data_IF_238366031415
#
_entry.id   IF_238366031415
#
_cell.length_a   1.000
_cell.length_b   1.000
_cell.length_c   1.000
_cell.angle_alpha   90.00
_cell.angle_beta   90.00
_cell.angle_gamma   90.00
#
_symmetry.space_group_name_H-M   'P 1'
#
loop_
_entity.id
_entity.type
_entity.pdbx_description
1 polymer ?
#
# COMPACT_ATOMS: atom_id res chain seq x y z
N UNK A 1 19.83 -5.00 0.91
CA UNK A 1 19.11 -5.77 2.35
C UNK A 1 18.29 -7.26 2.43
N UNK A 2 18.56 -8.07 2.99
CA UNK A 2 17.40 -9.47 2.78
C UNK A 2 16.21 -9.37 3.59
N UNK A 3 15.25 -9.90 2.72
CA UNK A 3 13.80 -9.82 3.22
C UNK A 3 13.42 -11.93 2.78
N UNK A 4 14.59 -12.74 2.53
CA UNK A 4 13.94 -13.72 2.42
C UNK A 4 12.96 -14.47 3.31
N UNK A 5 12.01 -15.14 3.15
CA UNK A 5 11.05 -15.58 4.08
C UNK A 5 10.11 -14.66 4.75
N UNK A 6 10.00 -13.39 4.16
CA UNK A 6 9.27 -12.11 4.65
C UNK A 6 8.45 -12.01 3.38
N UNK A 7 6.94 -11.56 4.03
CA UNK A 7 5.92 -10.89 3.59
C UNK A 7 5.69 -9.97 3.66
N UNK A 8 5.73 -9.07 2.27
CA UNK A 8 5.56 -7.53 2.34
C UNK A 8 3.82 -7.26 1.73
N UNK A 9 3.05 -6.32 2.36
CA UNK A 9 1.81 -5.87 1.79
C UNK A 9 2.57 -4.18 1.11
N UNK A 10 2.20 -3.74 0.18
CA UNK A 10 2.17 -2.46 -0.23
C UNK A 10 1.12 -2.07 -0.85
N UNK A 11 0.56 -0.88 -0.42
CA UNK A 11 -0.40 -0.48 -0.96
C UNK A 11 -0.56 0.73 -2.15
N UNK A 12 -1.10 0.80 -3.13
CA UNK A 12 -0.94 1.59 -4.63
C UNK A 12 0.52 0.94 -5.29
N UNK A 13 0.43 -0.14 -5.22
CA UNK A 13 1.46 -0.97 -5.58
C UNK A 13 1.95 -0.83 -7.53
N UNK A 14 0.47 -0.88 -8.17
CA UNK A 14 0.64 -0.64 -9.37
C UNK A 14 1.43 0.30 -10.51
N UNK A 15 1.98 1.16 -9.94
CA UNK A 15 3.03 2.19 -10.35
C UNK A 15 3.65 3.33 -9.20
N UNK A 16 4.71 4.00 -10.02
CA UNK A 16 5.31 5.16 -9.36
C UNK A 16 5.92 4.53 -7.76
N UNK A 17 6.17 5.33 -6.72
CA UNK A 17 6.83 4.89 -5.96
C UNK A 17 6.20 3.06 -5.23
N UNK A 18 4.88 3.23 -5.01
CA UNK A 18 4.50 1.63 -5.00
C UNK A 18 5.27 0.80 -5.54
N UNK A 19 5.49 0.91 -6.92
CA UNK A 19 6.07 -0.12 -7.95
C UNK A 19 7.61 -0.17 -7.56
N UNK A 20 8.05 1.20 -7.38
CA UNK A 20 9.74 0.71 -7.00
C UNK A 20 9.54 0.03 -5.81
N UNK A 21 8.72 0.39 -5.02
CA UNK A 21 8.91 -0.51 -3.05
C UNK A 21 8.54 -1.91 -3.77
N UNK A 22 7.67 -2.23 -4.56
CA UNK A 22 7.39 -3.76 -4.67
C UNK A 22 8.92 -4.34 -5.55
N UNK A 23 9.39 -3.51 -6.21
CA UNK A 23 10.52 -4.01 -6.71
C UNK A 23 11.76 -4.15 -6.17
N UNK A 24 12.53 -3.13 -5.15
CA UNK A 24 13.34 -3.31 -4.06
C UNK A 24 12.54 -4.42 -3.14
N UNK A 25 11.36 -4.54 -2.67
CA UNK A 25 11.39 -5.86 -1.87
C UNK A 25 11.67 -7.14 -2.38
N UNK A 26 11.10 -6.96 -3.55
CA UNK A 26 11.27 -8.33 -4.30
C UNK A 26 12.67 -8.59 -4.49
N UNK A 27 13.44 -7.37 -4.94
CA UNK A 27 15.02 -7.94 -5.11
C UNK A 27 15.51 -8.39 -3.66
N UNK A 28 14.98 -8.25 -2.18
CA UNK A 28 15.54 -8.38 -1.21
C UNK A 28 15.09 -9.59 -0.96
N UNK A 29 14.46 -10.46 -1.72
CA UNK A 29 13.47 -12.12 -1.37
C UNK A 29 12.62 -12.10 -0.92
N UNK A 30 12.01 -10.91 -0.72
CA UNK A 30 10.49 -10.99 -0.22
C UNK A 30 9.08 -11.29 -1.05
N UNK A 31 8.23 -12.02 -0.36
CA UNK A 31 6.89 -12.32 -1.01
C UNK A 31 6.26 -11.03 -1.32
N UNK A 32 5.75 -10.46 -2.24
CA UNK A 32 5.35 -8.98 -2.46
C UNK A 32 3.51 -9.32 -2.44
N UNK A 33 2.43 -8.86 -2.09
CA UNK A 33 1.43 -8.85 -2.06
C UNK A 33 1.13 -7.25 -1.87
N UNK A 34 0.07 -6.40 -3.48
CA UNK A 34 0.10 -5.18 -3.34
C UNK A 34 -1.05 -4.91 -3.99
N UNK A 35 -1.89 -3.95 -3.61
CA UNK A 35 -2.85 -3.35 -4.01
C UNK A 35 -2.78 -2.06 -5.30
N UNK A 36 -3.98 -2.59 -5.90
CA UNK A 36 -4.31 -1.30 -6.73
C UNK A 36 -5.73 -0.56 -6.90
N UNK A 37 -6.07 0.44 -7.60
CA UNK A 37 -7.73 0.84 -7.32
C UNK A 37 -8.25 0.63 -9.09
N UNK A 38 -7.33 1.03 -10.15
CA UNK A 38 -8.04 1.20 -11.28
C UNK A 38 -7.50 0.27 -12.36
N UNK A 39 -5.95 0.69 -12.63
CA UNK A 39 -5.16 -0.06 -13.73
C UNK A 39 -4.71 -1.41 -13.79
N UNK A 40 -5.48 -2.47 -14.15
CA UNK A 40 -4.93 -3.93 -13.87
C UNK A 40 -4.09 -4.11 -14.71
N UNK A 41 -3.95 -3.39 -15.98
CA UNK A 41 -2.46 -3.66 -16.88
C UNK A 41 -1.74 -3.56 -15.92
N UNK A 42 -1.00 -2.58 -15.59
CA UNK A 42 -0.14 -1.70 -14.49
C UNK A 42 0.14 -2.59 -13.68
N UNK A 43 -0.92 -2.89 -13.15
CA UNK A 43 -0.82 -4.40 -11.44
C UNK A 43 0.04 -5.33 -12.07
N UNK A 44 -0.54 -5.77 -13.37
CA UNK A 44 -0.11 -6.90 -13.91
C UNK A 44 1.62 -7.19 -14.55
N UNK A 45 1.92 -6.25 -15.01
CA UNK A 45 3.15 -5.79 -15.34
C UNK A 45 4.54 -5.61 -14.01
N UNK A 46 3.91 -5.19 -12.85
CA UNK A 46 4.45 -5.24 -11.54
C UNK A 46 4.61 -6.27 -11.39
N UNK A 47 3.35 -7.30 -11.01
CA UNK A 47 3.78 -8.75 -10.67
C UNK A 47 4.95 -9.57 -11.52
N UNK A 48 5.30 -9.31 -12.77
CA UNK A 48 5.44 -9.62 -14.05
C UNK A 48 7.37 -9.54 -13.48
N UNK A 49 7.23 -8.13 -13.33
CA UNK A 49 8.87 -7.11 -12.91
C UNK A 49 9.27 -8.11 -11.79
N UNK A 50 8.17 -8.05 -10.24
CA UNK A 50 8.43 -8.58 -9.02
C UNK A 50 9.37 -10.15 -9.11
N UNK A 51 8.38 -11.12 -10.41
CA UNK A 51 8.81 -12.41 -10.60
C UNK A 51 9.99 -12.86 -11.38
N UNK A 52 10.17 -11.44 -12.62
CA UNK A 52 11.73 -11.90 -13.08
C UNK A 52 13.13 -11.61 -12.07
N UNK A 53 12.08 -10.62 -10.95
CA UNK A 53 13.28 -10.96 -9.87
C UNK A 53 13.73 -12.09 -8.98
N UNK A 54 12.65 -12.82 -9.27
CA UNK A 54 12.71 -14.79 -8.46
C UNK A 54 11.51 -14.46 -7.21
N UNK A 55 11.08 -13.13 -6.69
CA UNK A 55 9.87 -13.31 -6.19
C UNK A 55 8.63 -13.96 -6.30
N UNK A 56 7.89 -14.26 -5.67
CA UNK A 56 6.03 -14.56 -5.43
C UNK A 56 5.90 -13.26 -5.32
N UNK A 57 4.87 -12.94 -6.00
CA UNK A 57 4.51 -11.39 -6.30
C UNK A 57 2.23 -11.79 -6.58
N UNK A 58 1.68 -11.35 -5.98
CA UNK A 58 0.16 -10.98 -6.07
C UNK A 58 -0.42 -9.29 -5.52
N UNK A 59 -1.16 -9.34 -7.17
CA UNK A 59 -1.78 -8.29 -7.02
C UNK A 59 -3.40 -8.40 -7.08
N UNK A 60 -4.11 -6.96 -6.27
CA UNK A 60 -5.57 -7.41 -5.41
C UNK A 60 -6.30 -5.75 -5.65
N UNK A 61 -7.15 -6.31 -6.74
CA UNK A 61 -7.57 -4.88 -6.63
C UNK A 61 -8.61 -4.00 -5.24
N UNK A 62 -8.47 -3.01 -5.18
CA UNK A 62 -8.85 -2.67 -3.19
C UNK A 62 -8.72 -1.83 -3.62
N UNK A 63 -9.98 -0.85 -3.22
CA UNK A 63 -9.93 0.50 -2.70
C UNK A 63 -9.73 0.48 -0.97
N UNK A 64 -8.38 1.30 -0.79
CA UNK A 64 -8.17 1.50 0.42
C UNK A 64 -8.78 2.00 1.47
N UNK A 65 -9.85 2.63 1.33
CA UNK A 65 -11.08 3.25 1.80
C UNK A 65 -11.97 2.55 2.29
N UNK A 66 -12.25 1.55 2.00
CA UNK A 66 -13.01 0.28 1.86
C UNK A 66 -12.85 -0.82 2.69
N UNK A 67 -13.05 -1.09 3.99
CA UNK A 67 -12.89 -1.85 5.21
C UNK A 67 -12.80 -3.28 4.80
N UNK A 68 -13.97 -3.27 3.75
CA UNK A 68 -13.64 -5.25 3.01
C UNK A 68 -13.16 -5.40 1.84
N UNK A 69 -12.65 -4.30 1.48
CA UNK A 69 -10.89 -4.43 0.31
C UNK A 69 -9.82 -4.36 1.10
N UNK A 70 -9.83 -3.70 2.04
CA UNK A 70 -8.49 -4.25 3.33
C UNK A 70 -8.32 -5.28 3.07
N UNK A 71 -9.40 -5.53 4.03
CA UNK A 71 -10.01 -7.31 4.66
C UNK A 71 -9.41 -8.39 3.57
N UNK A 72 -9.95 -8.28 2.43
CA UNK A 72 -9.71 -9.26 1.20
C UNK A 72 -8.29 -9.00 0.98
N UNK A 73 -7.31 -7.92 0.62
CA UNK A 73 -6.26 -7.86 0.60
C UNK A 73 -5.41 -8.16 1.80
N UNK A 74 -5.49 -8.29 2.83
CA UNK A 74 -4.61 -8.86 4.13
C UNK A 74 -5.02 -10.51 4.33
N UNK A 75 -6.27 -10.90 3.86
CA UNK A 75 -6.69 -12.48 4.18
C UNK A 75 -6.01 -12.82 3.06
N UNK A 76 -5.41 -12.49 1.15
CA UNK A 76 -4.67 -12.49 0.12
C UNK A 76 -3.29 -13.32 0.84
N UNK A 77 -3.09 -11.73 1.53
CA UNK A 77 -1.76 -12.04 1.80
C UNK A 77 -1.37 -13.30 2.92
N UNK A 78 -2.15 -13.49 3.50
CA UNK A 78 -2.11 -14.53 4.51
C UNK A 78 -2.48 -16.14 4.04
N UNK A 79 -3.65 -16.40 3.24
CA UNK A 79 -4.19 -17.12 2.28
C UNK A 79 -2.60 -17.84 1.25
N UNK A 80 -1.79 -16.96 0.77
CA UNK A 80 -1.35 -17.44 0.12
C UNK A 80 0.41 -17.49 0.52
N UNK A 81 0.51 -16.81 1.81
CA UNK A 81 1.85 -16.69 2.18
C UNK A 81 1.99 -17.07 3.60
N UNK A 82 1.12 -17.01 4.32
CA UNK A 82 0.81 -17.89 5.74
C UNK A 82 1.24 -16.40 6.83
N UNK A 83 1.98 -15.55 6.46
CA UNK A 83 2.59 -14.61 7.07
C UNK A 83 2.43 -12.83 6.69
N UNK A 84 2.39 -11.61 7.30
CA UNK A 84 2.04 -9.95 6.59
C UNK A 84 3.53 -9.84 7.70
N UNK A 85 5.12 -9.44 7.38
CA UNK A 85 6.00 -9.20 7.72
C UNK A 85 6.10 -7.79 8.00
N UNK A 86 6.03 -7.30 6.79
CA UNK A 86 5.90 -5.88 6.00
C UNK A 86 4.70 -4.92 6.15
N UNK A 87 4.34 -3.85 6.35
CA UNK A 87 3.17 -3.26 5.85
C UNK A 87 3.92 -1.81 5.56
N UNK A 88 3.39 -1.74 4.21
CA UNK A 88 3.51 -0.15 3.37
C UNK A 88 2.65 0.24 2.93
N UNK A 89 2.41 1.47 3.85
CA UNK A 89 0.99 2.10 3.06
C UNK A 89 1.72 3.40 2.46
N UNK A 90 1.43 3.45 1.38
CA UNK A 90 2.10 4.11 0.43
C UNK A 90 0.57 4.86 -0.78
N UNK A 91 -0.28 4.16 -0.63
CA UNK A 91 -1.69 4.76 -1.30
C UNK A 91 -1.96 6.20 -1.40
N UNK A 92 -2.51 6.68 -2.13
CA UNK A 92 -2.98 8.28 -1.78
C UNK A 92 -3.14 9.12 -2.65
N UNK A 93 -4.15 10.31 -2.75
CA UNK A 93 -4.53 10.73 -3.92
C UNK A 93 -4.21 12.21 -3.42
N UNK A 94 -3.83 12.87 -4.14
CA UNK A 94 -4.21 14.64 -4.20
C UNK A 94 -5.44 15.05 -4.77
N UNK A 95 -5.81 16.26 -4.08
CA UNK A 95 -6.92 17.36 -4.59
C UNK A 95 -6.79 18.60 -4.64
N UNK A 96 -5.68 19.28 -4.89
CA UNK A 96 -5.06 20.11 -4.71
C UNK A 96 -6.10 21.87 -5.41
N UNK A 97 -6.60 22.66 -4.75
CA UNK A 97 -7.04 23.47 -4.70
C UNK A 97 -6.92 24.57 -4.01
N UNK A 98 -7.12 25.87 -4.22
CA UNK A 98 -7.19 26.83 -3.23
C UNK A 98 -8.17 26.71 -2.29
N UNK A 99 -7.63 27.04 -1.10
CA UNK A 99 -8.95 26.76 0.66
C UNK A 99 -10.36 27.20 0.29
N UNK A 100 -10.27 28.65 -0.28
CA UNK A 100 -11.54 28.95 -0.61
C UNK A 100 -12.76 28.44 -1.71
N UNK A 101 -12.13 27.31 -2.55
CA UNK A 101 -12.40 26.45 -3.76
C UNK A 101 -12.74 25.69 -3.50
N UNK A 102 -12.19 25.09 -2.59
CA UNK A 102 -12.12 23.10 -2.01
C UNK A 102 -13.58 22.92 -2.01
N UNK A 103 -13.74 22.09 -2.84
CA UNK A 103 -14.91 21.07 -2.22
C UNK A 103 -15.05 20.40 -0.84
N UNK A 104 -15.93 20.30 -0.16
CA UNK A 104 -15.67 19.51 1.21
C UNK A 104 -15.35 17.82 0.80
N UNK A 105 -16.21 17.47 -0.64
CA UNK A 105 -15.99 16.08 -1.36
C UNK A 105 -14.39 15.96 -1.53
N UNK A 106 -13.82 16.91 -2.04
CA UNK A 106 -12.67 16.20 -2.57
C UNK A 106 -11.56 16.59 -1.36
N UNK A 107 -12.01 16.91 0.34
CA UNK A 107 -11.42 17.01 1.10
C UNK A 107 -11.96 16.01 1.55
N UNK A 108 -12.85 14.81 2.01
CA UNK A 108 -13.17 14.02 2.13
C UNK A 108 -12.37 12.74 1.66
N UNK A 109 -12.68 12.92 0.34
CA UNK A 109 -11.70 11.59 -0.67
C UNK A 109 -10.09 11.69 0.01
N UNK A 110 -9.66 12.83 -0.10
CA UNK A 110 -8.19 12.67 0.22
C UNK A 110 -7.97 11.93 2.10
N UNK A 111 -9.15 12.75 3.03
CA UNK A 111 -8.72 11.97 3.92
C UNK A 111 -9.37 10.35 4.55
N UNK A 112 -10.08 10.16 3.56
CA UNK A 112 -10.94 8.57 3.36
C UNK A 112 -9.69 7.60 2.54
N UNK A 113 -8.90 8.51 2.15
CA UNK A 113 -7.75 7.43 1.04
C UNK A 113 -6.22 7.37 1.93
N UNK A 114 -6.29 8.97 2.34
CA UNK A 114 -4.49 8.73 2.77
C UNK A 114 -4.66 8.54 4.13
N UNK A 115 -5.38 8.82 4.99
CA UNK A 115 -5.90 9.07 6.49
C UNK A 115 -6.79 7.47 7.22
N UNK A 116 -7.38 7.58 6.43
CA UNK A 116 -8.41 6.30 6.92
C UNK A 116 -7.93 5.01 6.66
N UNK A 117 -7.34 4.88 5.08
CA UNK A 117 -7.17 3.99 4.08
C UNK A 117 -5.84 3.70 4.99
N UNK A 118 -4.56 3.83 5.05
CA UNK A 118 -3.65 3.82 6.27
C UNK A 118 -3.96 3.47 7.80
N UNK A 119 -4.82 4.39 8.22
CA UNK A 119 -5.28 3.17 9.46
C UNK A 119 -6.45 1.84 9.30
N UNK A 120 -6.90 2.22 8.20
CA UNK A 120 -7.62 0.42 7.90
C UNK A 120 -6.37 -0.51 7.86
N UNK A 121 -5.83 -0.07 7.06
CA UNK A 121 -4.59 -1.36 6.83
C UNK A 121 -3.81 -1.62 7.94
N UNK A 122 -3.29 -0.84 8.86
CA UNK A 122 -2.29 -0.69 10.45
C UNK A 122 -3.67 -1.62 11.10
N UNK A 123 -4.59 -1.57 11.23
CA UNK A 123 -5.47 -2.21 11.89
C UNK A 123 -5.55 -3.72 11.84
N UNK A 124 -5.91 -3.75 9.74
CA UNK A 124 -6.15 -5.20 9.58
C UNK A 124 -4.84 -6.07 9.38
N UNK A 125 -3.44 -5.60 9.58
CA UNK A 125 -2.23 -6.02 9.96
C UNK A 125 -2.19 -6.44 10.95
N UNK A 126 -2.06 -5.18 11.98
CA UNK A 126 -2.01 -4.92 13.79
C UNK A 126 -2.26 -6.70 14.06
N UNK A 127 -3.27 -7.24 14.02
CA UNK A 127 -3.74 -8.56 14.62
C UNK A 127 -2.50 -9.48 14.57
N UNK A 128 -2.64 -9.50 13.00
CA UNK A 128 -1.20 -10.77 12.26
C UNK A 128 -0.03 -10.29 12.92
N UNK A 129 0.43 -9.15 12.54
CA UNK A 129 1.84 -9.43 13.75
C UNK A 129 1.80 -8.97 14.86
N UNK A 130 1.11 -9.14 15.60
CA UNK A 130 0.70 -9.02 17.13
C UNK A 130 1.31 -11.10 17.24
N UNK A 131 0.28 -11.51 16.91
CA UNK A 131 0.22 -12.64 16.64
C UNK A 131 1.57 -13.38 16.37
N UNK A 132 2.05 -12.97 15.53
CA UNK A 132 3.86 -13.32 14.91
C UNK A 132 5.00 -12.92 15.99
N UNK A 133 4.51 -11.68 16.79
CA UNK A 133 5.94 -10.47 17.74
C UNK A 133 6.30 -10.53 16.80
N UNK A 134 6.45 -9.93 15.56
CA UNK A 134 6.83 -9.22 14.58
C UNK A 134 6.02 -8.98 13.29
N UNK A 135 6.83 -7.44 13.37
CA UNK A 135 6.16 -6.52 11.62
C UNK A 135 6.93 -5.28 11.88
N UNK A 136 6.66 -4.61 10.61
CA UNK A 136 7.63 -3.67 10.19
C UNK A 136 6.26 -3.12 9.40
N UNK A 137 6.09 -1.72 10.18
CA UNK A 137 5.00 -0.86 9.24
C UNK A 137 5.15 0.64 8.84
N UNK A 138 5.20 0.64 7.37
CA UNK A 138 6.38 1.87 6.93
C UNK A 138 4.59 2.61 6.55
N UNK A 139 4.38 4.25 7.15
CA UNK A 139 3.72 4.69 6.40
C UNK A 139 4.14 6.41 5.66
N UNK A 140 3.70 6.15 3.84
CA UNK A 140 4.27 7.48 3.62
C UNK A 140 3.68 8.64 3.74
N UNK A 141 4.38 9.70 3.75
CA UNK A 141 3.96 11.12 4.48
C UNK A 141 4.59 11.73 2.89
N UNK A 142 4.15 13.32 3.25
CA UNK A 142 4.81 13.88 2.42
C UNK A 142 5.16 15.45 2.94
N UNK A 143 6.74 15.70 3.22
CA UNK A 143 7.29 17.42 2.74
C UNK A 143 6.43 18.52 2.95
N UNK A 144 5.25 18.28 2.08
CA UNK A 144 4.18 19.50 2.35
C UNK A 144 3.76 19.58 3.63
N UNK A 145 3.50 18.19 4.21
CA UNK A 145 2.99 18.75 5.44
C UNK A 145 3.94 19.30 7.26
N UNK A 146 4.86 19.26 6.23
CA UNK A 146 5.81 20.34 7.58
C UNK A 146 6.11 21.70 6.73
N UNK A 147 6.20 21.78 5.68
CA UNK A 147 6.59 23.18 4.64
C UNK A 147 5.71 23.46 4.10
N UNK A 148 4.09 22.92 3.95
CA UNK A 148 3.21 23.90 2.94
C UNK A 148 3.48 23.58 1.71
N UNK A 149 2.34 23.71 0.64
CA UNK A 149 2.19 24.04 -0.73
C UNK A 149 1.34 24.98 -1.04
N UNK A 150 1.48 25.98 -2.48
CA UNK A 150 0.30 26.40 -2.53
C UNK A 150 -0.77 25.09 -3.45
N UNK A 151 -2.28 25.44 -2.90
CA UNK A 151 -3.06 25.10 -3.29
C UNK A 151 -3.31 23.11 -2.54
N UNK A 152 -2.00 23.07 -1.10
CA UNK A 152 -2.58 22.38 -1.00
C UNK A 152 -2.78 21.89 0.41
#
# INVERSE_FOLDING_TARGET
>A
MNFSEKTAVVTGGSRGLGRAICLELARGGANVVFCYAGNEAAANETVAACESLGAKAVAVRCDVSCEADVKALMDTALKTFGRIDILVNNAGITRDNLLMLMKPEDFDAVISANLKGTFLCMKAAARQMVKQRYGRIVNLSSVVGLRGNAGQ
#
